data_IF_664885724221
#
_entry.id   IF_664885724221
#
_cell.length_a   1.000
_cell.length_b   1.000
_cell.length_c   1.000
_cell.angle_alpha   90.00
_cell.angle_beta   90.00
_cell.angle_gamma   90.00
#
_symmetry.space_group_name_H-M   'P 1'
#
loop_
_entity.id
_entity.type
_entity.pdbx_description
1 polymer ?
#
# COMPACT_ATOMS: atom_id res chain seq x y z
N UNK A 1 12.91 3.09 -1.52
CA UNK A 1 11.48 4.24 -0.91
C UNK A 1 12.61 5.08 0.11
N UNK A 2 12.97 6.30 0.04
CA UNK A 2 13.47 7.08 0.39
C UNK A 2 12.60 8.42 0.78
N UNK A 3 13.29 9.38 1.45
CA UNK A 3 12.64 11.33 1.51
C UNK A 3 13.26 11.52 0.70
N UNK A 4 12.03 12.05 -0.12
CA UNK A 4 12.35 13.36 -1.04
C UNK A 4 12.13 14.17 -0.25
N UNK A 5 12.91 15.44 -0.38
CA UNK A 5 13.05 16.96 0.50
C UNK A 5 11.92 17.81 -0.39
N UNK A 6 10.74 18.24 0.08
CA UNK A 6 9.66 19.21 -1.39
C UNK A 6 9.52 20.02 -0.53
N UNK A 7 10.61 20.77 0.63
CA UNK A 7 10.32 21.89 0.98
C UNK A 7 11.60 22.03 2.54
N UNK A 8 11.32 23.11 3.17
CA UNK A 8 12.28 23.54 4.51
C UNK A 8 12.03 22.30 5.24
N UNK A 9 10.83 22.01 5.17
CA UNK A 9 10.57 21.17 6.47
C UNK A 9 9.55 19.72 5.98
N UNK A 10 9.38 20.11 5.22
CA UNK A 10 8.27 18.99 3.98
C UNK A 10 9.26 18.12 3.34
N UNK A 11 8.43 16.63 3.71
CA UNK A 11 9.23 15.35 2.81
C UNK A 11 7.99 14.69 2.04
N UNK A 12 8.54 14.47 0.87
CA UNK A 12 7.42 13.04 -0.05
C UNK A 12 7.92 11.37 0.14
N UNK A 13 7.36 10.70 0.81
CA UNK A 13 7.65 9.19 0.75
C UNK A 13 7.25 8.50 0.22
N UNK A 14 7.64 7.70 -0.99
CA UNK A 14 6.79 6.75 -1.60
C UNK A 14 6.79 5.42 -0.93
N UNK A 15 5.76 4.86 -0.33
CA UNK A 15 5.70 4.09 0.32
C UNK A 15 4.89 3.04 -0.56
N UNK A 16 5.33 1.40 -0.81
CA UNK A 16 4.32 0.15 -0.88
C UNK A 16 4.08 -0.79 0.27
N UNK A 17 3.18 -0.88 0.19
CA UNK A 17 2.42 -1.36 1.02
C UNK A 17 2.01 -3.17 0.45
N UNK A 18 2.30 -4.41 1.09
CA UNK A 18 1.74 -5.83 0.72
C UNK A 18 0.67 -6.03 1.46
N UNK A 19 -0.40 -7.11 0.96
CA UNK A 19 -1.67 -7.48 2.11
C UNK A 19 -0.70 -8.79 1.29
N UNK A 20 -1.16 -9.93 1.99
CA UNK A 20 -1.07 -11.09 1.60
C UNK A 20 -1.94 -11.72 1.99
N UNK A 21 -3.01 -12.53 1.18
CA UNK A 21 -4.01 -13.46 2.00
C UNK A 21 -4.35 -14.66 1.41
N UNK A 22 -4.44 -15.25 2.06
CA UNK A 22 -5.04 -17.33 1.73
C UNK A 22 -6.60 -17.02 2.19
N UNK A 23 -7.26 -18.00 0.82
CA UNK A 23 -8.75 -17.90 1.16
C UNK A 23 -9.36 -17.08 1.53
N UNK A 24 -9.76 -16.34 0.58
CA UNK A 24 -10.29 -14.88 1.13
C UNK A 24 -10.94 -14.40 -0.18
N UNK A 25 -12.48 -14.22 -0.12
CA UNK A 25 -13.33 -13.73 -1.25
C UNK A 25 -13.73 -12.46 -1.26
N UNK A 26 -13.49 -11.70 0.12
CA UNK A 26 -14.03 -10.19 0.26
C UNK A 26 -12.61 -9.14 0.02
N UNK A 27 -11.71 -9.97 -0.83
CA UNK A 27 -10.27 -8.96 -0.88
C UNK A 27 -10.74 -7.73 -1.24
N UNK A 28 -11.73 -7.27 -2.42
CA UNK A 28 -12.05 -6.41 -3.03
C UNK A 28 -12.64 -5.34 -2.49
N UNK A 29 -13.18 -5.70 -1.08
CA UNK A 29 -13.82 -4.84 -0.44
C UNK A 29 -12.53 -4.16 0.41
N UNK A 30 -11.74 -5.00 0.96
CA UNK A 30 -10.27 -4.75 1.87
C UNK A 30 -10.19 -3.83 1.02
N UNK A 31 -9.85 -4.07 -0.13
CA UNK A 31 -8.72 -2.82 -0.93
C UNK A 31 -9.58 -1.83 -1.16
N UNK A 32 -10.67 -1.09 -1.08
CA UNK A 32 -12.00 -0.20 -1.15
C UNK A 32 -12.05 0.20 -0.09
N UNK A 33 -11.95 -0.58 1.42
CA UNK A 33 -12.06 -0.03 2.58
C UNK A 33 -10.61 0.65 3.14
N UNK A 34 -9.45 0.15 2.34
CA UNK A 34 -7.98 0.45 2.86
C UNK A 34 -7.81 2.01 1.99
N UNK A 35 -7.90 1.60 0.93
CA UNK A 35 -8.05 3.09 -0.03
C UNK A 35 -8.71 4.26 0.36
N UNK A 36 -9.76 3.72 1.52
CA UNK A 36 -10.77 5.02 1.71
C UNK A 36 -10.33 5.48 2.73
N UNK A 37 -9.52 4.65 3.70
CA UNK A 37 -8.83 5.10 5.13
C UNK A 37 -7.83 5.99 5.00
N UNK A 38 -6.99 5.82 3.71
CA UNK A 38 -5.82 6.35 3.11
C UNK A 38 -5.76 8.01 3.47
N UNK A 39 -6.84 8.63 3.45
CA UNK A 39 -7.54 9.72 2.99
C UNK A 39 -7.29 11.21 4.17
N UNK A 40 -7.91 9.97 5.77
CA UNK A 40 -8.10 10.55 6.74
C UNK A 40 -5.97 11.12 6.95
N UNK A 41 -5.41 10.01 6.40
CA UNK A 41 -3.44 10.11 7.20
C UNK A 41 -2.77 10.83 6.43
N UNK A 42 -3.44 11.79 5.23
CA UNK A 42 -2.24 12.57 4.13
C UNK A 42 -1.92 11.50 3.24
N UNK A 43 -2.10 10.34 3.10
CA UNK A 43 -1.83 9.33 1.83
C UNK A 43 -2.44 9.23 0.90
N UNK A 44 -1.75 9.38 -0.53
CA UNK A 44 -2.59 9.08 -1.19
C UNK A 44 -2.04 7.86 -1.95
N UNK A 45 -2.81 7.09 -2.36
CA UNK A 45 -2.72 5.51 -3.21
C UNK A 45 -3.05 6.34 -4.65
N UNK A 46 -1.12 5.63 -5.10
CA UNK A 46 -1.23 6.09 -6.34
C UNK A 46 -1.57 5.42 -7.66
N UNK A 47 -1.43 3.97 -6.89
CA UNK A 47 -2.04 2.46 -7.46
C UNK A 47 -1.80 1.96 -6.91
N UNK A 48 -2.83 0.78 -7.20
CA UNK A 48 -3.68 -0.55 -6.45
C UNK A 48 -3.61 -2.06 -7.41
N UNK A 49 -2.84 -2.58 -7.03
CA UNK A 49 -2.92 -3.79 -7.80
C UNK A 49 -3.25 -5.33 -6.97
N UNK A 50 -3.69 -6.24 -7.31
CA UNK A 50 -4.35 -7.48 -7.47
C UNK A 50 -3.80 -8.44 -8.03
N UNK A 51 -2.76 -9.45 -7.33
CA UNK A 51 -2.66 -10.57 -7.94
C UNK A 51 -2.26 -12.05 -7.33
N UNK A 52 -1.56 -13.10 -7.88
CA UNK A 52 -1.61 -14.32 -7.05
C UNK A 52 -0.13 -14.40 -7.13
N UNK A 53 0.03 -15.10 -6.39
CA UNK A 53 1.30 -15.66 -5.74
C UNK A 53 1.49 -17.04 -5.29
N UNK A 54 2.17 -17.72 -6.16
CA UNK A 54 2.62 -19.17 -6.18
C UNK A 54 3.32 -19.62 -4.86
N UNK A 55 2.93 -20.68 -3.88
CA UNK A 55 3.87 -20.41 -2.58
C UNK A 55 4.99 -21.33 -3.10
N UNK A 56 6.60 -21.19 -3.27
CA UNK A 56 7.50 -21.89 -3.23
C UNK A 56 7.60 -23.11 -3.19
N UNK A 57 7.25 -24.37 -4.04
CA UNK A 57 7.17 -25.68 -3.85
C UNK A 57 6.10 -26.33 -3.80
N UNK A 58 5.23 -25.53 -3.68
CA UNK A 58 3.52 -26.10 -3.31
C UNK A 58 2.32 -25.77 -4.41
N UNK A 59 1.81 -26.20 -4.81
CA UNK A 59 -0.03 -25.93 -5.46
C UNK A 59 -0.66 -25.24 -5.18
N UNK A 60 -0.10 -24.22 -3.87
CA UNK A 60 -1.21 -23.70 -3.29
C UNK A 60 -0.88 -22.14 -3.89
N UNK A 61 -2.07 -20.96 -3.68
CA UNK A 61 -1.69 -19.93 -4.39
C UNK A 61 -2.48 -18.88 -2.93
N UNK A 62 -1.33 -17.54 -3.10
CA UNK A 62 -1.67 -16.91 -1.98
C UNK A 62 -2.33 -15.59 -3.25
N UNK A 63 -3.19 -14.81 -2.31
CA UNK A 63 -4.03 -13.27 -2.83
C UNK A 63 -2.92 -12.53 -2.66
N UNK A 64 -2.18 -11.19 -3.43
CA UNK A 64 -1.33 -10.64 -3.33
C UNK A 64 -2.27 -8.89 -3.48
N UNK A 65 -2.38 -8.09 -2.54
CA UNK A 65 -2.74 -6.89 -2.65
C UNK A 65 -1.54 -5.99 -2.66
N UNK A 66 -0.79 -5.36 -3.14
CA UNK A 66 0.25 -4.07 -3.85
C UNK A 66 -0.65 -2.76 -3.94
N UNK A 67 -0.43 -1.52 -3.03
CA UNK A 67 -0.44 -0.77 -2.67
C UNK A 67 0.75 0.25 -2.72
N UNK A 68 0.83 1.38 -4.07
CA UNK A 68 1.79 2.10 -4.06
C UNK A 68 1.07 3.42 -3.54
N UNK A 69 1.48 4.15 -2.47
CA UNK A 69 0.87 5.44 -1.64
C UNK A 69 1.89 6.72 -2.12
N UNK A 70 1.57 7.25 -1.87
CA UNK A 70 2.91 8.75 -1.46
C UNK A 70 2.35 9.31 -0.09
N UNK A 71 3.22 9.38 0.76
CA UNK A 71 3.03 10.44 1.98
C UNK A 71 3.23 11.42 2.32
N UNK A 72 3.19 12.65 2.24
CA UNK A 72 3.82 13.89 2.72
C UNK A 72 3.62 13.97 4.30
N UNK A 73 5.43 14.46 4.59
CA UNK A 73 5.35 14.14 6.06
C UNK A 73 6.23 15.92 6.20
N UNK A 74 5.68 16.55 7.25
CA UNK A 74 6.05 17.65 7.79
C UNK A 74 7.10 17.40 8.86
N UNK A 75 8.34 17.46 8.84
CA UNK A 75 9.30 17.50 9.69
C UNK A 75 8.99 18.85 11.24
N UNK A 76 8.19 18.80 12.37
CA UNK A 76 8.10 19.48 13.24
C UNK A 76 8.69 18.86 14.55
N UNK A 77 9.50 19.82 15.15
CA UNK A 77 10.49 19.65 16.11
C UNK A 77 10.24 20.24 17.19
#
# INVERSE_FOLDING_TARGET
GGFERTGATNYTQEVTVYFFSENREDLDILQLEFIGSLSKTGHTCNKSLKDRMKKKDTEFFVDVLTFELTRNIKLVC
#
